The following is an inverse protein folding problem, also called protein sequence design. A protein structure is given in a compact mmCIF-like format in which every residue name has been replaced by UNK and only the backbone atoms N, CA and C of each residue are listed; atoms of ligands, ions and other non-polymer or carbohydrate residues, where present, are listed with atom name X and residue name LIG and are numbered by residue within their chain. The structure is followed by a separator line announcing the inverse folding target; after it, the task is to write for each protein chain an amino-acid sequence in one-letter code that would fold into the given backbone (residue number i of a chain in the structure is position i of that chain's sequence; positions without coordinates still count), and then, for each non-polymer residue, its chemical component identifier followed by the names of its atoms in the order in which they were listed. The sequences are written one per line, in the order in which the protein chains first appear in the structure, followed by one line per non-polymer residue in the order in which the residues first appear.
data_IF_028675175819
#
_entry.id   IF_028675175819
#
_cell.length_a   1.000
_cell.length_b   1.000
_cell.length_c   1.000
_cell.angle_alpha   90.00
_cell.angle_beta   90.00
_cell.angle_gamma   90.00
#
_symmetry.space_group_name_H-M   'P 1'
#
loop_
_entity.id
_entity.type
_entity.pdbx_description
1 polymer ?
#
# COMPACT_ATOMS: atom_id res chain seq x y z
N UNK A 1 5.25 2.85 -10.03
CA UNK A 1 4.36 4.43 -9.92
C UNK A 1 3.11 4.15 -9.55
N UNK A 2 2.55 5.21 -8.35
CA UNK A 2 1.52 5.28 -7.81
C UNK A 2 0.53 5.77 -8.66
N UNK A 3 -0.61 6.35 -8.16
CA UNK A 3 -1.76 6.51 -9.03
C UNK A 3 -3.05 6.99 -8.28
N UNK A 4 -3.96 7.84 -8.85
CA UNK A 4 -4.89 9.21 -8.23
C UNK A 4 -5.24 8.17 -6.67
N UNK A 5 -5.47 7.00 -6.54
CA UNK A 5 -5.77 6.15 -5.76
C UNK A 5 -5.37 6.44 -4.37
N UNK A 6 -4.22 6.44 -4.55
CA UNK A 6 -2.85 6.29 -3.13
C UNK A 6 -3.25 7.98 -2.26
N UNK A 7 -3.99 8.98 -3.28
CA UNK A 7 -4.27 10.16 -2.30
C UNK A 7 -4.96 9.81 -1.01
N UNK A 8 -5.57 9.38 -1.55
CA UNK A 8 -7.37 9.15 -0.07
C UNK A 8 -6.71 7.62 -0.58
N UNK A 9 -7.08 6.38 0.31
CA UNK A 9 -7.19 5.17 0.93
C UNK A 9 -8.43 5.08 1.49
N UNK A 10 -9.14 3.98 0.68
CA UNK A 10 -10.40 3.83 0.99
C UNK A 10 -11.14 2.95 1.88
N UNK A 11 -12.14 3.17 2.59
CA UNK A 11 -12.55 1.76 4.01
C UNK A 11 -12.11 0.25 3.46
N UNK A 12 -11.63 -0.30 4.31
CA UNK A 12 -11.26 -1.89 4.53
C UNK A 12 -12.69 -2.10 3.74
N UNK A 13 -12.52 -3.43 3.05
CA UNK A 13 -13.90 -4.20 3.06
C UNK A 13 -14.32 -4.81 3.91
N UNK A 14 -16.04 -4.66 3.76
CA UNK A 14 -16.42 -5.16 5.17
C UNK A 14 -16.80 -6.91 5.01
N UNK A 15 -16.29 -7.06 4.28
CA UNK A 15 -16.22 -8.86 3.59
C UNK A 15 -14.87 -8.93 4.46
N UNK A 16 -14.36 -8.59 4.18
CA UNK A 16 -12.20 -9.25 4.63
C UNK A 16 -12.26 -9.58 5.58
N UNK A 17 -12.86 -9.24 6.86
CA UNK A 17 -12.91 -9.69 8.04
C UNK A 17 -11.73 -8.99 9.09
N UNK A 18 -11.20 -7.73 8.51
CA UNK A 18 -10.57 -6.51 9.30
C UNK A 18 -10.96 -5.79 9.59
N UNK A 19 -10.58 -4.90 10.22
CA UNK A 19 -10.52 -3.61 11.45
C UNK A 19 -10.92 -2.59 10.76
N UNK A 20 -12.55 -1.86 10.67
CA UNK A 20 -13.15 -0.87 10.01
C UNK A 20 -12.39 0.30 10.05
N UNK A 21 -11.52 0.51 10.58
CA UNK A 21 -10.43 1.63 10.80
C UNK A 21 -9.17 1.32 10.09
N UNK A 22 -9.34 0.05 9.18
CA UNK A 22 -8.35 0.02 8.03
C UNK A 22 -8.45 0.47 7.03
N UNK A 23 -7.21 0.87 6.19
CA UNK A 23 -7.60 1.37 4.89
C UNK A 23 -6.77 0.65 3.63
N UNK A 24 -7.64 0.98 1.99
CA UNK A 24 -7.40 -0.10 0.93
C UNK A 24 -7.26 1.40 0.45
N UNK A 25 -5.52 0.94 -0.22
CA UNK A 25 -5.47 1.56 -1.27
C UNK A 25 -6.03 0.75 -2.48
N UNK A 26 -7.06 0.78 -3.06
CA UNK A 26 -8.29 0.45 -4.33
C UNK A 26 -7.54 0.57 -5.99
N UNK A 27 -7.30 -0.55 -6.60
CA UNK A 27 -6.69 -0.68 -8.21
C UNK A 27 -7.59 0.42 -8.87
N UNK A 28 -7.01 1.08 -9.85
CA UNK A 28 -7.15 2.31 -10.60
C UNK A 28 -7.26 3.52 -10.65
N UNK A 29 -7.48 4.55 -11.08
CA UNK A 29 -6.54 5.71 -10.93
C UNK A 29 -5.88 6.45 -11.77
N UNK A 30 -5.75 7.19 -12.14
CA UNK A 30 -4.93 7.80 -13.10
C UNK A 30 -2.96 7.84 -12.58
N UNK A 31 -2.20 7.37 -13.74
CA UNK A 31 -0.65 7.77 -12.79
C UNK A 31 -0.63 9.21 -12.36
N UNK A 32 0.29 8.87 -11.08
CA UNK A 32 0.60 10.45 -10.68
C UNK A 32 1.93 10.12 -10.30
N UNK A 33 3.10 9.33 -10.74
CA UNK A 33 4.28 9.44 -10.81
C UNK A 33 5.01 8.35 -10.03
N UNK A 34 6.31 8.45 -9.88
CA UNK A 34 7.48 7.79 -9.36
C UNK A 34 7.09 8.11 -7.89
N UNK A 35 7.21 7.36 -7.17
CA UNK A 35 7.24 7.64 -4.79
C UNK A 35 7.70 6.02 -4.91
N UNK A 36 8.61 6.81 -3.69
CA UNK A 36 9.14 5.65 -2.75
C UNK A 36 8.92 5.07 -1.48
N UNK A 37 8.27 3.92 -0.89
CA UNK A 37 7.55 3.16 0.33
C UNK A 37 8.18 2.25 1.12
N UNK A 38 7.50 1.47 2.03
CA UNK A 38 7.98 0.51 2.57
C UNK A 38 6.43 -0.65 2.51
N UNK A 39 7.02 -1.71 2.28
CA UNK A 39 6.39 -2.94 2.52
C UNK A 39 6.79 -3.46 3.56
N UNK A 40 6.27 -3.77 4.70
CA UNK A 40 6.16 -4.34 6.20
C UNK A 40 5.47 -5.06 6.23
N UNK A 41 4.40 -5.97 5.30
CA UNK A 41 3.80 -6.64 5.77
C UNK A 41 3.26 -7.34 4.60
N UNK A 42 2.42 -8.42 4.46
CA UNK A 42 1.39 -9.28 3.90
C UNK A 42 0.50 -10.13 4.37
N UNK A 43 -0.80 -10.20 3.65
CA UNK A 43 -2.18 -11.06 3.85
C UNK A 43 -2.19 -11.88 2.24
N UNK A 44 -3.31 -12.57 2.45
CA UNK A 44 -4.08 -13.31 1.15
C UNK A 44 -4.62 -12.30 0.03
N UNK A 45 -4.29 -10.83 0.54
CA UNK A 45 -4.98 -10.17 -0.25
C UNK A 45 -4.11 -9.42 -1.50
N UNK A 46 -2.97 -8.73 -0.02
CA UNK A 46 -2.12 -7.93 -0.59
C UNK A 46 -0.98 -7.53 0.16
N UNK A 47 -0.33 -6.07 0.05
CA UNK A 47 0.49 -5.84 1.04
C UNK A 47 0.18 -4.70 1.88
N UNK A 48 1.16 -4.81 3.21
CA UNK A 48 1.02 -3.80 3.77
C UNK A 48 1.81 -2.95 3.64
N UNK A 49 1.70 -1.33 3.64
CA UNK A 49 2.70 -0.47 3.27
C UNK A 49 2.62 0.62 4.23
N UNK A 50 3.96 1.02 4.20
CA UNK A 50 3.82 2.42 5.19
C UNK A 50 4.25 3.04 4.12
N UNK A 51 3.96 4.60 4.38
CA UNK A 51 3.66 5.68 3.31
C UNK A 51 4.39 7.10 4.39
N UNK A 52 4.98 7.64 3.77
CA UNK A 52 5.50 8.87 4.30
C UNK A 52 4.82 10.39 4.19
N UNK A 53 3.43 9.98 3.95
CA UNK A 53 2.33 11.44 3.76
C UNK A 53 1.94 11.47 4.82
N UNK A 54 2.40 11.09 6.23
CA UNK A 54 1.75 11.60 7.46
C UNK A 54 0.74 10.01 8.16
N UNK A 55 0.78 10.73 9.57
CA UNK A 55 -0.52 9.84 10.35
C UNK A 55 -1.76 9.46 9.88
N UNK A 56 -2.42 10.67 9.14
CA UNK A 56 -3.68 11.05 8.34
C UNK A 56 -3.85 10.33 7.06
N UNK A 57 -2.51 9.93 6.50
CA UNK A 57 -2.66 8.88 5.26
C UNK A 57 -3.28 7.80 5.83
N UNK A 58 -3.78 7.04 5.18
CA UNK A 58 -4.40 5.88 5.88
C UNK A 58 -4.78 5.61 7.22
N UNK A 59 -4.49 4.65 7.76
CA UNK A 59 -4.61 4.35 8.93
C UNK A 59 -3.27 4.24 9.85
N UNK A 60 -2.70 5.84 10.40
CA UNK A 60 -1.61 5.90 10.90
C UNK A 60 -0.32 5.54 9.81
N UNK A 61 -0.62 6.46 8.82
CA UNK A 61 0.64 6.16 7.66
C UNK A 61 0.46 5.09 6.84
N UNK A 62 -0.20 4.23 7.27
CA UNK A 62 -0.33 2.50 6.28
C UNK A 62 -1.40 2.20 5.92
N UNK A 63 -1.70 1.61 4.66
CA UNK A 63 -2.54 1.19 3.80
C UNK A 63 -2.44 -0.49 3.49
N UNK A 64 -3.35 -1.31 3.32
CA UNK A 64 -2.94 -2.23 2.05
C UNK A 64 -3.22 -1.78 0.73
N UNK A 65 -2.43 -2.80 0.41
CA UNK A 65 -2.50 -2.84 -1.24
C UNK A 65 -2.68 -4.31 -2.22
N UNK A 66 -3.44 -3.98 -2.95
CA UNK A 66 -3.94 -5.25 -3.26
C UNK A 66 -3.00 -6.01 -4.27
N UNK A 67 -2.65 -7.18 -4.18
CA UNK A 67 -1.48 -7.62 -5.31
C UNK A 67 -1.65 -7.51 -7.01
N UNK A 68 -3.16 -7.73 -7.25
CA UNK A 68 -3.27 -7.20 -8.50
C UNK A 68 -3.10 -5.25 -9.14
N UNK A 69 -2.99 -5.18 -7.71
CA UNK A 69 -2.91 -3.45 -7.92
C UNK A 69 -1.27 -2.97 -7.97
N UNK A 70 -0.63 -3.92 -7.24
CA UNK A 70 1.04 -3.62 -7.13
C UNK A 70 1.07 -4.75 -8.53
N UNK A 71 1.32 -5.54 -9.04
CA UNK A 71 1.28 -6.29 -10.34
C UNK A 71 1.55 -5.53 -11.46
N UNK A 72 0.27 -4.72 -11.27
CA UNK A 72 0.14 -3.97 -12.70
C UNK A 72 0.53 -2.53 -12.33
N UNK A 73 1.00 -1.45 -11.90
CA UNK A 73 1.83 -0.65 -11.72
C UNK A 73 3.35 -0.38 -10.80
N UNK A 74 4.05 -2.16 -10.23
CA UNK A 74 5.20 -1.96 -9.64
C UNK A 74 6.14 -1.13 -10.97
N UNK A 75 7.38 -0.67 -10.24
CA UNK A 75 8.48 -0.23 -10.99
C UNK A 75 9.73 -0.60 -10.51
N UNK A 76 10.41 -0.92 -9.01
CA UNK A 76 11.20 -1.12 -9.43
C UNK A 76 11.24 -2.15 -7.43
N UNK A 77 11.65 -3.26 -7.38
CA UNK A 77 11.88 -4.15 -6.04
C UNK A 77 13.19 -3.86 -5.24
N UNK A 78 13.58 -3.19 -4.32
CA UNK A 78 14.31 -3.73 -3.57
C UNK A 78 14.53 -4.51 -2.09
N UNK A 79 14.93 -5.09 -1.87
CA UNK A 79 15.33 -5.97 -0.70
C UNK A 79 16.32 -5.62 0.15
N UNK A 80 15.96 -5.09 1.24
CA UNK A 80 16.70 -4.93 2.49
C UNK A 80 17.26 -5.62 3.46
N UNK A 81 17.98 -6.46 3.92
CA UNK A 81 18.84 -6.96 4.47
C UNK A 81 20.29 -6.61 5.29
N UNK A 82 19.98 -7.64 6.44
CA UNK A 82 21.40 -7.22 6.94
C UNK A 82 22.58 -7.77 6.76
N UNK A 83 23.49 -7.07 6.40
CA UNK A 83 24.58 -7.43 6.45
C UNK A 83 25.52 -8.60 7.52
N UNK A 84 25.81 -9.63 6.89
CA UNK A 84 26.84 -10.70 7.54
C UNK A 84 27.91 -10.04 7.69
N UNK A 85 28.69 -10.26 8.68
CA UNK A 85 29.84 -9.57 9.34
C UNK A 85 31.01 -11.00 9.14
#
# INVERSE_FOLDING_TARGET
QIHTNWQNPGAWPTQAGGSSIERQIKPGGAPAGGHAFVIVGYDAEGFWVLNSWGPQWGRNGMAHWLYEDWAATMMDGWVLQLGVR
#
